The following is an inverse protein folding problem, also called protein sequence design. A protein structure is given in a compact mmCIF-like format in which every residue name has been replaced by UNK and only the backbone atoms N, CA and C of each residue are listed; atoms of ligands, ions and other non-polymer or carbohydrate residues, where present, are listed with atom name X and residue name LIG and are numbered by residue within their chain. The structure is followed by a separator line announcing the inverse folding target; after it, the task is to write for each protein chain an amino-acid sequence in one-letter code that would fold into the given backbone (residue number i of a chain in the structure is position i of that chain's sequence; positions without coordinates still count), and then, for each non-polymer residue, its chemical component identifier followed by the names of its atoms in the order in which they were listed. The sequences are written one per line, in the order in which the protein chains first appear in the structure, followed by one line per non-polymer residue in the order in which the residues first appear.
data_IF_507199777217
#
_entry.id   IF_507199777217
#
_cell.length_a   1.000
_cell.length_b   1.000
_cell.length_c   1.000
_cell.angle_alpha   90.00
_cell.angle_beta   90.00
_cell.angle_gamma   90.00
#
_symmetry.space_group_name_H-M   'P 1'
#
loop_
_entity.id
_entity.type
_entity.pdbx_description
1 polymer ?
#
# COMPACT_ATOMS: atom_id res chain seq x y z
N UNK A 1 23.28 -5.49 -6.86
CA UNK A 1 23.74 -5.02 -8.13
C UNK A 1 23.28 -3.95 -8.37
N UNK A 2 24.18 -2.58 -7.49
CA UNK A 2 24.52 -0.98 -7.72
C UNK A 2 24.17 -0.43 -8.89
N UNK A 3 23.17 -0.79 -9.61
CA UNK A 3 23.07 -0.46 -11.44
C UNK A 3 23.37 1.12 -11.00
N UNK A 4 24.22 2.20 -11.58
CA UNK A 4 24.40 3.63 -11.33
C UNK A 4 23.22 4.11 -12.00
N UNK A 5 22.23 4.70 -11.50
CA UNK A 5 21.62 5.22 -11.29
C UNK A 5 21.23 6.84 -12.13
N UNK A 6 22.59 7.08 -11.82
CA UNK A 6 22.83 8.79 -12.75
C UNK A 6 23.40 8.16 -14.26
N UNK A 7 23.05 7.30 -14.75
CA UNK A 7 23.49 6.87 -16.27
C UNK A 7 22.07 7.01 -16.79
N UNK A 8 20.91 7.06 -16.13
CA UNK A 8 19.49 7.43 -16.71
C UNK A 8 19.01 8.62 -16.21
N UNK A 9 18.73 8.92 -15.06
CA UNK A 9 18.29 10.70 -14.84
C UNK A 9 19.25 11.65 -15.49
N UNK A 10 18.14 12.45 -16.25
CA UNK A 10 18.39 13.13 -16.91
C UNK A 10 18.79 14.12 -16.22
N UNK A 11 18.94 15.67 -16.61
CA UNK A 11 19.95 16.65 -15.69
C UNK A 11 18.54 17.35 -15.36
N UNK A 12 17.10 17.59 -15.90
CA UNK A 12 16.05 18.19 -15.35
C UNK A 12 15.52 17.25 -14.44
N UNK A 13 15.78 15.89 -14.28
CA UNK A 13 14.93 15.14 -13.14
C UNK A 13 15.59 15.29 -11.73
N UNK A 14 17.01 15.60 -12.06
CA UNK A 14 17.71 16.02 -10.90
C UNK A 14 17.75 17.42 -10.35
N UNK A 15 17.61 18.12 -11.03
CA UNK A 15 16.63 19.45 -10.91
C UNK A 15 15.69 19.77 -10.02
N UNK A 16 14.91 18.80 -10.61
CA UNK A 16 13.72 18.29 -9.88
C UNK A 16 13.74 17.90 -8.35
N UNK A 17 14.52 16.46 -8.69
CA UNK A 17 14.32 16.00 -7.03
C UNK A 17 15.42 17.29 -6.18
N UNK A 18 16.10 17.93 -6.48
CA UNK A 18 16.88 18.55 -5.35
C UNK A 18 16.52 19.97 -5.24
N UNK A 19 15.22 20.08 -6.07
CA UNK A 19 13.96 21.35 -5.74
C UNK A 19 13.50 20.43 -4.34
N UNK A 20 12.53 19.34 -4.95
CA UNK A 20 11.69 18.65 -3.45
C UNK A 20 12.87 18.11 -2.65
N UNK A 21 13.72 18.00 -2.34
CA UNK A 21 14.90 17.74 -1.16
C UNK A 21 14.86 19.17 -0.93
N UNK A 22 15.54 20.14 -1.05
CA UNK A 22 15.36 21.84 -0.61
C UNK A 22 13.87 21.60 -0.14
N UNK A 23 13.05 22.03 -0.70
CA UNK A 23 11.30 22.42 -0.29
C UNK A 23 10.82 21.56 1.18
N UNK A 24 11.50 19.89 1.07
CA UNK A 24 11.48 19.07 2.00
C UNK A 24 12.31 19.58 3.75
N UNK A 25 13.30 19.86 3.19
CA UNK A 25 14.05 20.17 4.35
C UNK A 25 13.97 21.68 5.18
N UNK A 26 12.79 22.52 4.33
CA UNK A 26 12.92 23.92 4.89
C UNK A 26 11.83 23.95 5.78
N UNK A 27 12.21 23.91 7.04
CA UNK A 27 10.95 23.61 8.04
C UNK A 27 10.15 25.01 8.58
N UNK A 28 10.57 26.18 7.92
CA UNK A 28 9.38 27.60 7.70
C UNK A 28 8.20 27.33 6.77
N UNK A 29 8.80 26.51 5.43
CA UNK A 29 7.72 26.07 4.47
C UNK A 29 6.85 24.87 4.93
N UNK A 30 7.58 23.95 5.72
CA UNK A 30 7.26 22.27 5.66
C UNK A 30 6.32 22.75 7.10
N UNK A 31 6.07 23.27 8.05
CA UNK A 31 5.36 23.70 9.38
C UNK A 31 5.00 24.79 9.10
N UNK A 32 4.37 25.17 8.29
CA UNK A 32 3.60 26.44 8.09
C UNK A 32 2.01 25.50 8.12
N UNK A 33 2.06 24.43 7.56
CA UNK A 33 0.74 23.85 8.08
C UNK A 33 0.51 23.07 9.52
N UNK A 34 0.48 23.13 11.19
CA UNK A 34 0.59 21.82 11.43
C UNK A 34 -0.03 20.76 10.98
N UNK A 35 -0.68 20.69 9.81
CA UNK A 35 -0.31 18.73 9.36
C UNK A 35 0.22 18.11 9.43
N UNK A 36 1.46 18.85 9.06
CA UNK A 36 2.70 17.55 8.54
C UNK A 36 3.47 17.34 9.92
N UNK A 37 3.17 18.07 10.95
CA UNK A 37 3.42 17.92 12.67
C UNK A 37 2.65 16.77 12.88
N UNK A 38 2.41 15.46 13.01
CA UNK A 38 2.16 14.17 13.23
C UNK A 38 2.83 13.19 12.20
N UNK A 39 2.07 11.82 13.75
CA UNK A 39 3.12 10.62 12.95
C UNK A 39 2.36 9.67 11.95
N UNK A 40 1.36 10.29 11.32
CA UNK A 40 0.73 9.52 10.15
C UNK A 40 2.00 9.38 8.65
N UNK A 41 2.18 8.33 8.15
CA UNK A 41 2.86 7.84 7.39
C UNK A 41 2.02 8.65 6.27
N UNK A 42 1.17 8.40 5.72
CA UNK A 42 1.12 9.17 4.13
C UNK A 42 0.86 10.57 4.63
N UNK A 43 0.45 11.54 5.27
CA UNK A 43 0.46 12.78 5.16
C UNK A 43 1.63 13.70 6.72
N UNK A 44 1.84 13.35 7.59
CA UNK A 44 2.74 13.69 8.68
C UNK A 44 4.46 13.30 7.88
N UNK A 45 4.68 13.92 9.06
CA UNK A 45 6.45 13.75 9.28
C UNK A 45 7.19 12.56 8.83
N UNK A 46 6.69 11.62 8.97
CA UNK A 46 7.24 9.83 8.26
C UNK A 46 7.14 9.41 7.25
N UNK A 47 6.40 10.48 6.52
CA UNK A 47 6.36 9.96 4.93
C UNK A 47 7.22 10.83 4.71
N UNK A 48 7.71 12.12 4.88
CA UNK A 48 9.21 13.16 4.65
C UNK A 48 10.37 12.51 4.94
N UNK A 49 10.49 11.84 6.31
CA UNK A 49 11.50 11.24 6.75
C UNK A 49 11.87 9.88 5.65
N UNK A 50 10.98 9.52 5.40
CA UNK A 50 11.05 7.82 4.40
C UNK A 50 11.76 8.63 3.00
N UNK A 51 11.05 9.93 2.78
CA UNK A 51 11.59 10.46 1.33
C UNK A 51 12.86 10.76 1.40
N UNK A 52 12.99 11.52 2.42
CA UNK A 52 14.30 12.30 2.65
C UNK A 52 15.76 10.75 3.00
N UNK A 53 15.32 10.24 3.68
CA UNK A 53 16.16 8.85 3.33
C UNK A 53 16.48 8.20 2.44
N UNK A 54 15.82 7.98 1.02
CA UNK A 54 15.31 7.02 0.41
C UNK A 54 16.31 8.32 -0.99
N UNK A 55 16.09 9.52 -0.73
CA UNK A 55 16.92 10.39 -1.60
C UNK A 55 18.54 10.57 -1.43
N UNK A 56 18.32 10.58 0.25
CA UNK A 56 20.17 10.60 0.91
C UNK A 56 20.95 8.91 0.89
N UNK A 57 20.31 8.25 0.55
CA UNK A 57 20.75 6.31 -0.23
C UNK A 57 21.05 6.61 -1.02
N UNK A 58 20.19 7.34 -2.31
CA UNK A 58 21.07 7.55 -3.43
C UNK A 58 21.74 8.84 -4.03
N UNK A 59 21.61 10.36 -3.27
CA UNK A 59 22.10 11.19 -3.40
C UNK A 59 22.37 11.88 -2.33
N UNK A 60 23.68 11.49 -1.20
CA UNK A 60 23.45 11.98 -0.10
C UNK A 60 24.33 13.56 0.25
N UNK A 61 24.56 14.19 -0.96
CA UNK A 61 24.81 15.85 -1.18
C UNK A 61 23.24 16.45 -0.91
N UNK A 62 21.87 15.81 -0.98
CA UNK A 62 20.72 16.39 -1.31
C UNK A 62 19.98 16.64 -0.47
N UNK A 63 20.49 15.64 0.79
CA UNK A 63 20.33 15.71 2.13
C UNK A 63 20.69 16.47 3.02
N UNK A 64 20.51 17.27 4.20
CA UNK A 64 21.65 17.41 5.78
C UNK A 64 20.57 16.40 6.43
N UNK A 65 22.36 15.53 6.79
CA UNK A 65 21.59 14.28 7.78
C UNK A 65 21.69 15.34 9.32
N UNK A 66 21.68 16.37 9.74
CA UNK A 66 21.45 17.35 10.69
C UNK A 66 19.57 17.32 10.82
N UNK A 67 19.39 18.04 9.69
CA UNK A 67 17.91 18.05 9.30
C UNK A 67 17.03 16.57 8.92
N UNK A 68 17.69 15.65 9.02
CA UNK A 68 16.74 14.47 8.93
C UNK A 68 16.96 14.15 10.13
N UNK A 69 18.04 13.77 10.92
CA UNK A 69 18.18 13.41 12.46
C UNK A 69 17.21 14.49 13.50
N UNK A 70 16.89 15.78 12.93
CA UNK A 70 16.09 16.75 13.65
C UNK A 70 14.50 16.15 13.45
N UNK A 71 14.10 15.69 12.21
CA UNK A 71 12.86 15.12 12.04
C UNK A 71 12.60 13.86 12.60
N UNK A 72 13.23 12.82 12.81
CA UNK A 72 13.60 11.67 13.15
C UNK A 72 13.44 12.14 14.71
N UNK A 73 13.78 12.91 15.57
CA UNK A 73 13.65 13.17 17.20
C UNK A 73 12.69 13.95 17.36
N UNK A 74 11.83 14.81 16.28
CA UNK A 74 10.63 15.51 16.42
C UNK A 74 9.49 14.22 15.96
N UNK A 75 9.72 13.14 15.29
CA UNK A 75 8.34 12.68 15.30
C UNK A 75 8.57 11.22 16.51
N UNK A 76 9.81 11.27 17.41
CA UNK A 76 9.45 10.60 18.69
C UNK A 76 9.04 11.19 19.57
N UNK A 77 9.12 12.61 19.77
CA UNK A 77 9.03 13.52 20.84
C UNK A 77 7.19 13.57 20.83
N UNK A 78 6.49 13.87 19.27
CA UNK A 78 5.19 13.75 19.11
C UNK A 78 4.21 12.72 19.66
N UNK A 79 5.26 11.14 19.34
CA UNK A 79 4.67 9.79 19.71
C UNK A 79 4.73 10.28 21.54
N UNK A 80 5.78 10.69 22.25
CA UNK A 80 5.59 10.84 23.51
C UNK A 80 5.06 11.57 23.75
N UNK A 81 4.16 13.21 23.84
CA UNK A 81 3.49 13.95 23.92
C UNK A 81 1.77 13.35 23.28
N UNK A 82 1.59 12.49 22.55
CA UNK A 82 0.47 12.25 22.25
C UNK A 82 -0.82 10.96 22.93
N UNK A 83 -1.52 11.52 23.32
CA UNK A 83 -2.70 11.50 24.15
C UNK A 83 -3.52 10.13 23.83
N UNK A 84 -3.51 9.83 22.40
CA UNK A 84 -4.26 9.01 20.97
C UNK A 84 -3.55 8.59 20.35
N UNK A 85 -3.82 7.49 19.57
CA UNK A 85 -3.21 6.67 17.93
C UNK A 85 -4.43 6.11 17.89
N UNK A 86 -3.83 6.23 16.13
CA UNK A 86 -4.65 5.18 15.47
C UNK A 86 -4.05 4.63 15.19
N UNK A 87 -3.99 2.63 15.07
CA UNK A 87 -3.40 1.59 14.46
C UNK A 87 -2.97 1.31 13.41
N UNK A 88 -3.71 2.23 12.61
CA UNK A 88 -3.89 2.00 10.92
C UNK A 88 -1.79 2.17 10.44
N UNK A 89 -1.73 1.70 9.56
CA UNK A 89 -0.66 1.30 8.73
C UNK A 89 -0.53 3.20 8.41
N UNK A 90 -1.26 3.74 7.39
CA UNK A 90 -1.27 4.94 6.32
C UNK A 90 -1.13 6.14 7.56
N UNK A 91 -1.92 6.00 8.98
CA UNK A 91 -2.25 7.22 9.71
C UNK A 91 -1.39 7.02 11.32
N UNK A 92 -0.58 5.91 12.08
CA UNK A 92 -1.15 5.11 13.02
C UNK A 92 0.35 4.68 13.16
N UNK A 93 0.24 3.66 14.32
CA UNK A 93 1.35 3.13 15.17
C UNK A 93 1.84 1.94 14.33
N UNK A 94 1.00 1.64 13.33
CA UNK A 94 2.03 0.74 12.68
C UNK A 94 2.49 1.48 11.00
N UNK A 95 2.50 2.53 10.70
CA UNK A 95 3.30 3.02 9.51
C UNK A 95 4.59 3.63 10.60
N UNK A 96 4.61 4.14 11.54
CA UNK A 96 5.45 5.13 12.26
C UNK A 96 6.05 3.43 12.95
N UNK A 97 5.72 2.30 13.20
CA UNK A 97 6.75 1.44 13.79
C UNK A 97 7.55 0.73 12.47
N UNK A 98 6.86 0.87 10.60
CA UNK A 98 7.40 0.64 10.07
C UNK A 98 8.57 1.47 9.74
N UNK A 99 8.30 2.80 9.73
CA UNK A 99 9.56 3.48 9.89
C UNK A 99 10.35 3.57 10.63
N UNK A 100 10.47 3.17 11.76
CA UNK A 100 11.32 2.52 12.58
C UNK A 100 12.62 1.41 12.32
N UNK A 101 11.80 0.68 11.17
CA UNK A 101 12.53 -0.66 11.06
C UNK A 101 13.24 -0.27 9.78
N UNK A 102 12.85 0.81 8.68
CA UNK A 102 12.99 0.77 7.32
C UNK A 102 14.37 2.06 8.03
N UNK A 103 14.30 2.82 9.24
CA UNK A 103 15.23 4.01 9.00
C UNK A 103 16.58 2.92 9.81
N UNK A 104 16.29 2.17 10.72
CA UNK A 104 17.04 0.87 11.27
C UNK A 104 18.06 -0.20 9.98
N UNK A 105 16.78 -0.25 9.18
CA UNK A 105 17.85 -0.87 7.52
C UNK A 105 18.88 -0.58 7.41
N UNK A 106 18.96 1.23 7.07
CA UNK A 106 19.31 2.21 6.28
C UNK A 106 20.42 2.93 7.26
N UNK A 107 20.72 2.21 8.82
CA UNK A 107 21.61 2.84 9.57
C UNK A 107 21.43 4.16 10.34
N UNK A 108 19.99 4.76 10.19
CA UNK A 108 20.20 6.15 10.59
C UNK A 108 20.01 5.92 12.02
N UNK A 109 19.39 4.84 12.57
CA UNK A 109 18.76 4.52 13.87
C UNK A 109 19.33 3.16 14.62
N UNK A 110 19.71 2.81 15.64
CA UNK A 110 19.77 1.66 16.09
C UNK A 110 18.24 1.29 16.86
N UNK A 111 17.91 -0.09 16.12
CA UNK A 111 16.24 -0.46 16.42
C UNK A 111 16.48 -0.56 18.07
N UNK A 112 17.25 -1.17 18.79
CA UNK A 112 17.30 -1.67 20.20
C UNK A 112 17.10 -0.09 20.86
N UNK A 113 17.74 1.25 20.85
CA UNK A 113 17.35 2.42 21.30
C UNK A 113 15.59 2.52 21.41
N UNK A 114 14.76 2.16 20.59
CA UNK A 114 13.94 1.88 20.84
C UNK A 114 12.89 0.92 20.76
N UNK A 115 13.45 0.19 21.91
CA UNK A 115 12.88 -1.42 21.75
C UNK A 115 11.61 -1.13 22.61
N UNK A 116 11.27 -0.03 24.09
CA UNK A 116 10.60 -0.18 24.90
C UNK A 116 9.03 0.53 24.19
N UNK A 117 9.71 1.66 23.16
CA UNK A 117 8.47 1.96 22.13
C UNK A 117 7.68 0.55 21.59
N UNK A 118 8.76 0.09 20.71
CA UNK A 118 8.01 -0.92 19.87
C UNK A 118 7.59 -2.25 20.42
N UNK A 119 7.39 -2.15 21.61
CA UNK A 119 7.11 -3.62 22.43
C UNK A 119 5.56 -2.74 22.79
N UNK A 120 5.12 -1.55 23.21
CA UNK A 120 3.64 -0.72 23.38
C UNK A 120 3.20 -0.74 22.32
N UNK A 121 3.57 -0.79 20.79
CA UNK A 121 3.37 -0.76 19.53
C UNK A 121 2.77 -1.90 18.71
N UNK A 122 3.71 -3.00 19.30
CA UNK A 122 3.66 -4.10 19.16
C UNK A 122 2.13 -4.28 19.74
N UNK A 123 2.10 -4.66 21.34
CA UNK A 123 0.80 -4.90 21.95
C UNK A 123 -0.87 -4.12 21.71
N UNK A 124 -0.76 -2.56 21.13
CA UNK A 124 -1.79 -2.33 20.25
C UNK A 124 -1.83 -2.70 19.25
N UNK A 125 -1.06 -2.99 18.38
CA UNK A 125 -1.28 -3.40 16.57
C UNK A 125 -1.84 -4.65 17.02
N UNK A 126 -1.29 -5.53 18.04
CA UNK A 126 -1.49 -6.94 17.82
C UNK A 126 -3.22 -7.06 18.00
N UNK A 127 -3.40 -6.27 19.74
CA UNK A 127 -4.71 -6.27 19.54
C UNK A 127 -6.00 -5.58 19.12
N UNK A 128 -5.59 -4.61 18.11
CA UNK A 128 -6.66 -3.83 16.92
C UNK A 128 -6.46 -4.71 15.77
N UNK A 129 -5.54 -5.32 15.28
CA UNK A 129 -5.49 -6.33 14.48
C UNK A 129 -6.51 -7.81 14.70
N UNK A 130 -6.85 -8.13 15.33
CA UNK A 130 -7.58 -9.38 16.04
C UNK A 130 -9.20 -8.40 15.75
N UNK A 131 -9.42 -7.43 16.90
CA UNK A 131 -10.22 -6.53 16.58
C UNK A 131 -11.13 -6.58 14.87
N UNK A 132 -10.44 -5.77 14.15
CA UNK A 132 -10.40 -5.35 12.87
C UNK A 132 -10.51 -6.85 11.53
N UNK A 133 -9.81 -8.65 12.38
CA UNK A 133 -10.43 -9.45 11.96
C UNK A 133 -11.70 -9.56 12.37
N UNK A 134 -12.07 -9.64 13.54
CA UNK A 134 -13.70 -9.98 13.92
C UNK A 134 -14.57 -9.30 13.10
N UNK A 135 -14.28 -7.82 12.33
CA UNK A 135 -15.12 -6.93 12.05
C UNK A 135 -14.91 -7.17 10.48
N UNK A 136 -14.16 -7.65 10.15
CA UNK A 136 -13.68 -8.23 8.39
C UNK A 136 -12.84 -6.74 7.71
N UNK A 137 -12.76 -6.27 8.43
CA UNK A 137 -12.51 -4.94 8.25
C UNK A 137 -10.25 -4.83 7.84
N UNK A 138 -10.27 -5.87 6.58
CA UNK A 138 -8.76 -6.10 5.93
C UNK A 138 -8.15 -5.29 5.33
N UNK A 139 -8.44 -3.81 5.06
CA UNK A 139 -7.83 -3.43 4.47
C UNK A 139 -6.47 -3.04 4.77
N UNK A 140 -5.34 -2.17 3.55
CA UNK A 140 -4.34 -2.25 3.80
C UNK A 140 -3.90 -0.53 4.77
N UNK A 141 -4.85 0.77 4.41
CA UNK A 141 -4.45 1.38 4.95
C UNK A 141 -5.11 1.66 6.63
N UNK A 142 -6.08 1.27 6.46
CA UNK A 142 -6.69 0.84 8.03
C UNK A 142 -6.69 -0.62 8.24
N UNK A 143 -7.08 -1.64 8.30
CA UNK A 143 -7.86 -2.53 8.52
C UNK A 143 -6.45 -3.05 8.96
N UNK A 144 -6.65 -4.70 9.02
CA UNK A 144 -5.73 -6.04 9.74
C UNK A 144 -4.55 -6.36 8.42
N UNK A 145 -4.63 -5.94 7.50
CA UNK A 145 -3.59 -6.18 6.69
C UNK A 145 -2.53 -5.48 7.13
N UNK A 146 -2.86 -4.34 6.82
CA UNK A 146 -2.06 -3.12 6.81
C UNK A 146 -0.93 -3.13 8.70
N UNK A 147 -1.52 -3.50 9.53
CA UNK A 147 -1.09 -4.27 10.48
C UNK A 147 -0.36 -5.54 10.82
N UNK A 148 -0.52 -6.27 9.83
CA UNK A 148 0.04 -7.53 9.70
C UNK A 148 1.16 -7.25 8.81
N UNK A 149 1.51 -6.41 7.41
CA UNK A 149 2.56 -5.93 7.00
C UNK A 149 3.68 -5.52 8.21
N UNK A 150 3.20 -4.38 8.58
CA UNK A 150 4.09 -4.15 9.82
C UNK A 150 4.96 -5.21 10.58
N UNK A 151 4.09 -6.17 10.95
CA UNK A 151 4.70 -7.16 11.76
C UNK A 151 5.87 -7.96 10.65
N UNK A 152 5.44 -8.13 9.61
CA UNK A 152 6.11 -9.05 8.38
C UNK A 152 7.31 -8.52 7.97
N UNK A 153 7.38 -6.86 8.56
CA UNK A 153 8.69 -6.27 8.46
C UNK A 153 10.01 -6.66 9.72
N UNK A 154 9.31 -7.46 10.60
CA UNK A 154 9.70 -7.60 11.90
C UNK A 154 10.20 -8.80 11.68
N UNK A 155 9.61 -10.08 10.48
CA UNK A 155 9.69 -11.36 10.57
C UNK A 155 8.74 -12.32 11.24
N UNK A 156 7.92 -11.16 11.87
CA UNK A 156 6.59 -12.11 12.49
C UNK A 156 5.23 -12.46 11.59
N UNK A 157 5.46 -13.63 11.65
CA UNK A 157 4.48 -14.49 10.30
C UNK A 157 3.29 -14.49 10.72
N UNK A 158 3.21 -15.33 12.06
CA UNK A 158 2.02 -15.26 12.91
C UNK A 158 0.48 -14.77 12.92
N UNK A 159 0.99 -13.09 12.44
CA UNK A 159 -0.12 -12.10 12.09
C UNK A 159 -0.29 -12.20 10.56
N UNK A 160 0.39 -12.47 9.82
CA UNK A 160 -0.07 -13.03 7.86
C UNK A 160 -0.95 -13.80 7.87
N UNK A 161 -0.58 -14.77 8.63
CA UNK A 161 -1.06 -15.93 8.92
C UNK A 161 -2.96 -15.99 9.30
N UNK A 162 -2.76 -15.14 10.07
CA UNK A 162 -4.46 -14.86 10.57
C UNK A 162 -5.09 -14.24 9.49
N UNK A 163 -4.46 -13.59 9.02
CA UNK A 163 -5.14 -12.46 8.43
C UNK A 163 -5.17 -13.47 7.02
N UNK A 164 -4.13 -13.96 6.74
CA UNK A 164 -4.91 -15.45 5.15
C UNK A 164 -5.71 -16.04 5.55
N UNK A 165 -5.53 -16.94 6.43
CA UNK A 165 -6.88 -17.77 7.32
C UNK A 165 -8.33 -17.05 7.28
N UNK A 166 -8.43 -15.12 7.59
CA UNK A 166 -10.04 -14.93 7.87
C UNK A 166 -10.16 -14.39 6.37
N UNK A 167 -9.17 -13.94 5.29
CA UNK A 167 -9.45 -14.18 4.05
C UNK A 167 -9.77 -15.49 3.43
N UNK A 168 -9.10 -16.42 3.58
CA UNK A 168 -9.49 -17.60 2.84
C UNK A 168 -11.21 -18.29 3.04
N UNK A 169 -11.62 -18.00 4.54
CA UNK A 169 -12.89 -17.85 4.92
C UNK A 169 -13.92 -17.23 4.80
N UNK A 170 -13.43 -15.52 4.19
CA UNK A 170 -14.61 -14.38 4.34
C UNK A 170 -14.53 -14.77 2.31
N UNK A 171 -13.79 -15.07 2.17
CA UNK A 171 -13.62 -15.07 0.25
C UNK A 171 -14.91 -15.80 -0.48
N UNK A 172 -15.65 -14.78 -1.00
CA UNK A 172 -16.91 -15.36 -1.82
C UNK A 172 -16.59 -16.06 -3.12
N UNK A 173 -16.92 -17.15 -3.19
CA UNK A 173 -16.33 -17.81 -4.68
C UNK A 173 -17.26 -18.05 -5.68
N UNK A 174 -17.40 -17.82 -6.96
CA UNK A 174 -18.12 -18.36 -7.95
C UNK A 174 -17.07 -18.82 -8.96
N UNK A 175 -17.58 -20.39 -9.04
CA UNK A 175 -17.17 -21.05 -10.11
C UNK A 175 -15.24 -21.10 -9.78
N UNK A 176 -14.58 -20.71 -10.74
CA UNK A 176 -13.43 -20.48 -10.73
C UNK A 176 -11.99 -19.73 -9.73
N UNK A 177 -13.14 -18.34 -9.51
CA UNK A 177 -13.09 -17.14 -8.94
C UNK A 177 -13.55 -16.88 -7.48
N UNK A 178 -12.63 -15.79 -6.71
CA UNK A 178 -13.18 -15.46 -5.49
C UNK A 178 -12.83 -14.07 -5.65
N UNK A 179 -13.74 -13.48 -4.53
CA UNK A 179 -13.77 -11.97 -4.28
C UNK A 179 -13.91 -11.93 -2.72
N UNK A 180 -13.80 -10.60 -2.45
CA UNK A 180 -14.35 -9.77 -0.78
C UNK A 180 -14.70 -8.79 -1.52
N UNK A 181 -15.72 -8.49 -0.48
CA UNK A 181 -17.18 -7.78 -0.38
C UNK A 181 -16.90 -6.29 0.80
N UNK A 182 -16.52 -5.49 0.69
CA UNK A 182 -17.51 -4.79 2.02
C UNK A 182 -18.25 -3.84 2.25
N UNK A 183 -18.83 -3.23 3.28
CA UNK A 183 -20.05 -2.71 3.37
C UNK A 183 -19.87 -1.49 3.24
N UNK A 184 -20.21 -0.62 2.20
CA UNK A 184 -19.65 1.11 2.42
C UNK A 184 -20.90 1.79 3.23
N UNK A 185 -20.30 2.10 4.38
CA UNK A 185 -21.24 2.69 5.21
C UNK A 185 -21.25 4.09 5.19
N UNK A 186 -21.17 4.80 3.99
CA UNK A 186 -20.76 6.05 3.44
C UNK A 186 -21.77 6.68 2.40
N UNK A 187 -21.58 5.93 1.18
CA UNK A 187 -21.96 6.41 0.13
C UNK A 187 -23.19 5.43 0.01
N UNK A 188 -22.93 4.00 -0.07
CA UNK A 188 -24.52 3.40 -1.48
C UNK A 188 -24.79 2.74 -0.15
N UNK A 189 -24.54 2.44 1.15
CA UNK A 189 -25.17 1.41 2.32
C UNK A 189 -25.44 0.23 1.94
N UNK A 190 -24.53 -0.28 1.03
CA UNK A 190 -24.67 -1.97 0.49
C UNK A 190 -23.06 -2.41 0.53
N UNK A 191 -23.44 -3.49 0.34
CA UNK A 191 -22.04 -4.37 0.27
C UNK A 191 -21.29 -3.98 -1.64
N UNK A 192 -20.15 -3.97 -1.48
CA UNK A 192 -19.79 -3.23 -2.60
C UNK A 192 -18.09 -4.23 -2.79
N UNK A 193 -18.00 -4.86 -3.98
CA UNK A 193 -16.47 -5.13 -4.40
C UNK A 193 -15.51 -4.56 -4.89
N UNK A 194 -14.44 -3.90 -4.47
CA UNK A 194 -14.01 -2.76 -4.58
C UNK A 194 -12.90 -3.49 -5.17
N UNK A 195 -12.27 -2.73 -6.30
CA UNK A 195 -11.27 -3.27 -7.21
C UNK A 195 -10.02 -2.42 -6.62
N UNK A 196 -9.97 -1.33 -6.03
CA UNK A 196 -8.60 -0.19 -5.76
C UNK A 196 -7.18 -1.12 -4.99
N UNK A 197 -6.09 -0.69 -5.02
CA UNK A 197 -5.15 -1.06 -4.35
C UNK A 197 -5.49 -0.54 -2.76
N UNK A 198 -5.66 0.55 -2.35
CA UNK A 198 -5.71 1.06 -1.40
C UNK A 198 -6.89 0.13 -0.22
N UNK A 199 -8.01 -0.14 -0.74
CA UNK A 199 -9.09 -0.86 0.28
C UNK A 199 -9.76 -1.89 -0.62
N UNK A 200 -8.65 -2.83 -1.59
CA UNK A 200 -9.99 -3.28 -2.45
C UNK A 200 -8.99 -5.00 -2.53
N UNK A 201 -9.88 -5.50 -3.25
CA UNK A 201 -9.09 -6.75 -4.11
C UNK A 201 -7.75 -7.13 -4.49
N UNK A 202 -7.22 -5.59 -4.87
CA UNK A 202 -6.08 -5.66 -5.44
C UNK A 202 -4.99 -4.95 -3.95
N UNK A 203 -5.44 -4.79 -3.29
CA UNK A 203 -5.05 -4.69 -2.17
C UNK A 203 -4.87 -5.92 -1.29
N UNK A 204 -5.83 -6.84 -1.11
CA UNK A 204 -5.83 -8.55 -1.17
C UNK A 204 -4.50 -9.17 -1.65
N UNK A 205 -4.88 -9.11 -3.12
CA UNK A 205 -4.07 -9.16 -4.06
C UNK A 205 -2.04 -9.40 -3.43
N UNK A 206 -2.04 -7.79 -3.27
CA UNK A 206 -0.56 -7.29 -2.95
C UNK A 206 -0.52 -8.07 -1.41
N UNK A 207 -1.37 -7.94 -0.59
CA UNK A 207 -0.91 -8.72 0.60
C UNK A 207 -0.73 -10.29 0.42
N UNK A 208 -1.33 -10.93 -0.35
CA UNK A 208 -1.13 -12.21 -0.40
C UNK A 208 0.28 -12.53 -1.07
N UNK A 209 0.56 -11.96 -2.25
CA UNK A 209 2.08 -11.51 -2.92
C UNK A 209 3.12 -11.32 -1.87
N UNK A 210 2.89 -10.79 -1.22
CA UNK A 210 3.95 -10.22 0.41
C UNK A 210 4.19 -11.81 0.99
N UNK A 211 2.95 -12.27 1.42
CA UNK A 211 3.08 -13.86 2.08
C UNK A 211 3.95 -14.50 1.15
N UNK A 212 3.63 -14.78 -0.04
CA UNK A 212 4.19 -15.90 -1.19
C UNK A 212 5.41 -15.45 -0.84
N UNK A 213 5.93 -13.86 -1.09
CA UNK A 213 7.23 -13.72 -1.26
C UNK A 213 8.68 -14.19 0.10
N UNK A 214 7.36 -14.11 1.34
CA UNK A 214 7.91 -14.60 2.60
C UNK A 214 7.50 -16.17 2.84
N UNK A 215 7.59 -16.73 1.85
CA UNK A 215 6.96 -18.46 2.17
C UNK A 215 6.03 -18.67 3.12
N UNK A 216 4.63 -17.43 3.66
CA UNK A 216 3.82 -18.18 4.08
C UNK A 216 2.71 -18.26 3.44
N UNK A 217 1.81 -19.25 4.29
CA UNK A 217 1.30 -20.29 3.89
C UNK A 217 0.66 -20.50 2.26
N UNK A 218 2.18 -20.77 1.49
CA UNK A 218 2.29 -20.67 0.16
C UNK A 218 1.13 -21.04 -0.92
N UNK A 219 0.36 -22.08 -0.13
CA UNK A 219 -0.41 -22.88 -1.07
C UNK A 219 -1.80 -22.38 -0.66
N UNK A 220 -2.40 -21.91 0.59
CA UNK A 220 -3.20 -20.88 0.66
C UNK A 220 -3.25 -19.64 -0.40
N UNK A 221 -1.99 -18.90 -0.37
CA UNK A 221 -1.91 -17.60 -0.98
C UNK A 221 -2.00 -18.03 -3.14
N UNK A 222 -1.07 -18.86 -2.80
CA UNK A 222 -1.14 -19.45 -4.43
C UNK A 222 -3.03 -19.66 -4.72
N UNK A 223 -3.83 -20.21 -4.46
CA UNK A 223 -5.08 -20.98 -4.77
C UNK A 223 -5.95 -19.44 -4.72
N UNK A 224 -5.66 -18.70 -3.19
CA UNK A 224 -6.72 -17.30 -3.76
C UNK A 224 -6.13 -16.40 -4.36
N UNK A 225 -4.81 -16.51 -4.89
CA UNK A 225 -3.98 -15.57 -5.77
C UNK A 225 -4.89 -15.96 -7.05
N UNK A 226 -4.42 -17.06 -7.50
CA UNK A 226 -5.48 -17.54 -8.70
C UNK A 226 -6.66 -17.36 -9.01
N UNK A 227 -7.35 -17.54 -7.85
CA UNK A 227 -9.24 -17.71 -7.84
C UNK A 227 -9.75 -16.23 -8.07
N UNK A 228 -8.29 -15.42 -7.16
CA UNK A 228 -8.87 -13.70 -7.53
C UNK A 228 -8.28 -12.78 -8.40
N UNK A 229 -7.19 -13.58 -9.33
CA UNK A 229 -6.74 -13.10 -10.65
C UNK A 229 -8.07 -13.19 -11.94
N UNK A 230 -8.43 -14.97 -11.52
CA UNK A 230 -9.84 -15.13 -12.25
C UNK A 230 -10.99 -14.35 -12.26
N UNK A 231 -11.06 -13.86 -11.09
CA UNK A 231 -12.07 -12.62 -10.81
C UNK A 231 -11.68 -11.42 -11.64
N UNK A 232 -10.45 -10.81 -11.66
CA UNK A 232 -10.55 -9.51 -12.32
C UNK A 232 -10.34 -9.97 -14.01
N UNK A 233 -9.63 -11.10 -14.05
CA UNK A 233 -9.83 -11.19 -16.00
C UNK A 233 -11.42 -11.11 -15.85
N UNK A 234 -12.50 -12.05 -15.55
CA UNK A 234 -13.72 -12.54 -16.03
C UNK A 234 -14.67 -10.68 -16.27
N UNK A 235 -14.04 -9.45 -15.26
CA UNK A 235 -14.33 -8.27 -15.13
C UNK A 235 -13.20 -7.67 -15.70
N UNK A 236 -13.15 -7.94 -17.15
CA UNK A 236 -12.19 -6.49 -17.80
C UNK A 236 -12.97 -6.19 -18.95
N UNK A 237 -12.97 -5.08 -18.94
CA UNK A 237 -14.21 -3.92 -20.09
C UNK A 237 -13.44 -4.20 -21.16
N UNK A 238 -13.77 -3.26 -22.13
CA UNK A 238 -13.68 -2.70 -23.27
C UNK A 238 -13.13 -1.56 -23.00
N UNK A 239 -11.78 -1.53 -23.29
CA UNK A 239 -10.69 -0.16 -23.14
C UNK A 239 -11.45 0.51 -24.06
N UNK A 240 -11.45 0.28 -25.00
CA UNK A 240 -11.81 0.98 -26.80
C UNK A 240 -13.30 2.10 -26.00
N UNK A 241 -14.23 1.60 -25.28
CA UNK A 241 -15.10 2.09 -25.21
C UNK A 241 -15.45 2.46 -23.72
N UNK A 242 -14.88 1.85 -22.73
CA UNK A 242 -14.66 2.67 -21.37
C UNK A 242 -13.61 3.24 -21.12
N UNK A 243 -12.82 3.28 -21.40
CA UNK A 243 -11.12 3.76 -21.47
C UNK A 243 -10.85 3.01 -20.16
N UNK A 244 -10.86 2.44 -19.11
CA UNK A 244 -10.34 1.66 -18.10
C UNK A 244 -10.69 -0.15 -18.53
N UNK A 245 -9.39 -0.61 -18.08
CA UNK A 245 -9.74 -2.11 -18.21
C UNK A 245 -10.43 -2.54 -16.93
N UNK A 246 -10.43 -1.94 -15.47
CA UNK A 246 -11.18 -2.52 -14.34
C UNK A 246 -12.42 -1.18 -13.89
N UNK A 247 -13.69 -1.65 -13.73
CA UNK A 247 -14.58 -0.71 -12.64
C UNK A 247 -13.88 -0.41 -11.20
N UNK A 248 -13.92 0.99 -10.58
CA UNK A 248 -13.61 1.07 -9.43
C UNK A 248 -13.95 0.04 -8.58
N UNK A 249 -15.71 -0.08 -8.64
CA UNK A 249 -16.30 -0.86 -7.86
C UNK A 249 -17.65 -1.75 -8.65
N UNK A 250 -17.64 -2.34 -7.67
CA UNK A 250 -19.05 -2.83 -8.42
C UNK A 250 -20.12 -3.70 -6.87
N UNK A 251 -21.19 -3.03 -7.47
CA UNK A 251 -22.63 -3.32 -6.22
C UNK A 251 -22.28 -4.68 -5.98
N UNK A 252 -22.23 -5.28 -5.00
CA UNK A 252 -22.65 -6.64 -4.51
C UNK A 252 -23.52 -7.54 -5.26
N UNK A 253 -24.86 -6.81 -5.08
CA UNK A 253 -25.82 -7.26 -5.38
C UNK A 253 -26.06 -7.69 -6.90
N UNK A 254 -25.48 -6.15 -7.58
CA UNK A 254 -25.62 -6.32 -8.99
C UNK A 254 -25.08 -6.92 -9.72
N UNK A 255 -23.65 -7.29 -9.44
CA UNK A 255 -22.74 -8.26 -9.73
C UNK A 255 -23.25 -10.05 -9.61
N UNK A 256 -23.49 -10.25 -8.78
CA UNK A 256 -24.82 -11.25 -8.20
C UNK A 256 -25.91 -11.83 -9.26
N UNK A 257 -26.78 -10.80 -9.83
CA UNK A 257 -27.68 -10.63 -10.46
C UNK A 257 -27.43 -10.56 -12.16
N UNK A 258 -26.27 -10.26 -12.33
CA UNK A 258 -25.72 -10.26 -13.88
C UNK A 258 -26.07 -8.69 -14.51
N UNK A 259 -26.43 -7.78 -13.70
CA UNK A 259 -26.89 -6.12 -13.57
C UNK A 259 -25.73 -5.27 -14.03
N UNK A 260 -24.67 -5.58 -13.48
CA UNK A 260 -23.38 -4.22 -13.15
C UNK A 260 -23.39 -4.15 -15.05
N UNK A 261 -22.97 -2.61 -14.41
CA UNK A 261 -23.23 -1.78 -15.37
C UNK A 261 -21.70 -1.67 -15.76
N UNK A 262 -20.76 -1.37 -17.08
CA UNK A 262 -19.46 -0.46 -17.36
C UNK A 262 -19.38 0.69 -16.27
N UNK A 263 -18.12 0.77 -16.10
CA UNK A 263 -17.33 2.42 -15.68
C UNK A 263 -16.49 2.74 -16.02
N UNK A 264 -15.82 3.99 -16.21
CA UNK A 264 -14.71 4.33 -15.98
C UNK A 264 -13.72 4.28 -14.73
N UNK A 265 -12.83 4.08 -14.50
CA UNK A 265 -11.96 3.93 -13.59
C UNK A 265 -10.80 5.07 -13.47
N UNK A 266 -10.61 5.90 -12.71
CA UNK A 266 -9.82 6.55 -12.60
C UNK A 266 -8.13 5.79 -13.13
N UNK A 267 -7.20 6.60 -13.05
CA UNK A 267 -5.53 6.49 -13.51
C UNK A 267 -4.75 6.54 -12.21
N UNK A 268 -5.30 6.10 -10.76
CA UNK A 268 -4.63 6.70 -10.02
C UNK A 268 -4.04 5.24 -8.85
N UNK A 269 -3.03 5.33 -8.35
CA UNK A 269 -2.45 4.11 -7.21
C UNK A 269 -3.31 3.54 -6.92
N UNK A 270 -4.61 4.93 -5.63
CA UNK A 270 -5.79 4.02 -4.74
C UNK A 270 -6.86 3.16 -5.67
N UNK A 271 -7.25 3.76 -6.51
CA UNK A 271 -8.05 3.26 -7.63
C UNK A 271 -8.21 3.21 -9.04
N UNK A 272 -7.88 2.14 -9.89
CA UNK A 272 -8.06 2.13 -11.08
C UNK A 272 -7.15 1.28 -11.92
N UNK A 273 -7.06 1.48 -13.10
CA UNK A 273 -5.80 0.46 -13.84
C UNK A 273 -4.40 0.71 -12.85
N UNK A 274 -3.84 1.81 -13.07
CA UNK A 274 -2.85 1.58 -12.38
C UNK A 274 -1.76 1.19 -11.12
N UNK A 275 -2.71 1.12 -10.29
CA UNK A 275 -2.52 0.09 -8.79
C UNK A 275 -2.85 -1.07 -8.65
N UNK A 276 -3.58 -1.51 -9.79
CA UNK A 276 -4.30 -2.80 -10.23
C UNK A 276 -2.94 -3.70 -11.08
N UNK A 277 -3.01 -3.18 -12.27
CA UNK A 277 -1.93 -3.69 -13.04
C UNK A 277 -0.50 -3.55 -11.83
N UNK A 278 0.10 -2.44 -11.48
CA UNK A 278 1.51 -2.79 -10.74
C UNK A 278 1.02 -3.76 -9.75
N UNK A 279 0.08 -4.28 -9.28
CA UNK A 279 -0.21 -4.73 -8.08
C UNK A 279 0.09 -6.51 -9.09
N UNK A 280 -1.04 -6.60 -10.11
CA UNK A 280 -0.47 -7.91 -11.05
C UNK A 280 0.91 -8.22 -11.64
N UNK A 281 1.72 -7.12 -12.21
CA UNK A 281 3.12 -6.99 -12.16
C UNK A 281 3.64 -7.85 -11.42
N UNK A 282 3.81 -7.23 -10.40
CA UNK A 282 4.22 -7.64 -8.69
C UNK A 282 4.10 -9.27 -8.34
N UNK A 283 2.62 -9.40 -8.91
CA UNK A 283 2.26 -11.04 -8.62
C UNK A 283 2.84 -12.13 -9.77
N UNK A 284 3.00 -11.07 -10.95
CA UNK A 284 3.24 -12.24 -12.34
C UNK A 284 5.05 -12.59 -11.88
N UNK A 285 5.92 -11.46 -11.06
CA UNK A 285 6.90 -11.92 -10.54
C UNK A 285 7.23 -13.09 -9.68
N UNK A 286 6.31 -12.91 -8.36
CA UNK A 286 6.00 -14.02 -7.10
C UNK A 286 6.00 -15.16 -7.58
N UNK A 287 4.27 -15.34 -8.97
CA UNK A 287 4.14 -16.63 -9.46
C UNK A 287 5.67 -17.35 -10.53
N UNK A 288 6.22 -16.39 -10.80
CA UNK A 288 6.80 -16.46 -11.86
C UNK A 288 6.06 -16.82 -13.29
N UNK A 289 4.76 -16.05 -13.30
CA UNK A 289 3.95 -16.35 -14.51
C UNK A 289 4.25 -15.18 -15.54
N UNK A 290 5.15 -16.21 -16.35
CA UNK A 290 5.41 -14.99 -17.83
C UNK A 290 4.34 -14.42 -18.68
N UNK A 291 3.49 -15.15 -18.51
CA UNK A 291 2.05 -14.99 -19.52
C UNK A 291 1.49 -13.70 -18.75
N UNK A 292 1.10 -13.91 -17.20
CA UNK A 292 0.90 -12.33 -16.35
C UNK A 292 1.54 -11.48 -16.62
N UNK A 293 2.60 -11.42 -17.33
CA UNK A 293 3.69 -10.26 -16.86
C UNK A 293 3.42 -9.74 -18.43
N UNK A 294 3.33 -10.64 -19.27
CA UNK A 294 3.39 -10.12 -20.69
C UNK A 294 1.92 -9.07 -21.35
N UNK A 295 1.02 -10.20 -20.16
CA UNK A 295 -0.41 -9.25 -20.41
C UNK A 295 -0.37 -8.09 -20.07
N UNK A 296 -0.04 -8.04 -18.31
CA UNK A 296 0.11 -6.92 -17.64
C UNK A 296 0.95 -5.61 -18.00
N UNK A 297 2.01 -5.96 -18.79
CA UNK A 297 3.09 -4.66 -19.33
C UNK A 297 2.34 -4.34 -20.68
N UNK A 298 1.68 -5.00 -21.02
CA UNK A 298 0.84 -4.53 -22.37
C UNK A 298 -0.49 -3.61 -22.06
N UNK A 299 -1.17 -4.05 -20.94
CA UNK A 299 -2.55 -2.83 -20.46
C UNK A 299 -1.15 -2.35 -20.07
N UNK A 300 -0.42 -1.68 -19.15
CA UNK A 300 0.22 -0.77 -18.62
C UNK A 300 0.87 -0.04 -19.40
N UNK A 301 1.48 -0.61 -20.94
CA UNK A 301 1.59 0.66 -21.66
C UNK A 301 0.70 1.33 -22.42
N UNK A 302 -0.60 1.17 -21.94
CA UNK A 302 -2.19 1.50 -22.86
C UNK A 302 -2.36 2.41 -22.01
N UNK A 303 -2.39 2.23 -20.79
CA UNK A 303 -2.94 3.19 -19.43
C UNK A 303 -1.83 3.79 -19.37
N UNK A 304 -0.68 4.08 -20.09
CA UNK A 304 0.67 4.94 -19.27
C UNK A 304 0.31 6.04 -20.57
N UNK A 305 -0.75 5.70 -21.78
CA UNK A 305 -0.64 6.41 -22.88
C UNK A 305 -1.68 7.46 -23.05
N UNK A 306 -2.67 7.61 -21.59
CA UNK A 306 -3.67 8.36 -20.99
C UNK A 306 -3.05 9.49 -20.65
N UNK A 307 -3.30 10.77 -21.40
CA UNK A 307 -2.78 12.00 -21.25
C UNK A 307 -3.44 12.68 -20.72
N UNK A 308 -4.68 12.97 -20.88
CA UNK A 308 -6.18 14.22 -21.18
C UNK A 308 -6.54 13.72 -19.65
N UNK A 309 -7.33 14.90 -18.77
CA UNK A 309 -7.92 14.76 -17.68
C UNK A 309 -9.19 14.00 -17.52
N UNK A 310 -10.14 13.98 -19.13
CA UNK A 310 -10.98 13.32 -19.63
C UNK A 310 -10.53 11.53 -19.91
N UNK A 311 -9.45 11.23 -19.29
CA UNK A 311 -8.59 10.02 -19.90
C UNK A 311 -8.13 9.51 -18.13
N UNK A 312 -7.65 10.47 -17.48
CA UNK A 312 -7.11 9.56 -16.16
C UNK A 312 -8.27 10.27 -14.79
#
# INVERSE_FOLDING_TARGET
MTLNLLLFMNFDSYKELNTIAAYLQNETLLFRDNKVAQIALHTGLPGIILTLTAIRKQFPELVDPVILRKYIDKVYILLSESEAFYPSFSGGLAGYGFLLYQLAEEKHIDIADYKDIIEEIDEIIAEHLNDNLEMDHVDILHGAMGMALYFLEKGASTYAEKVIDRLNVTAKREENSCYWSTFDFFKTKAYKIDFGLAHGNAGIQYFLGKCLKHNIQTDTCKELLKESLNFYRHNTQELGTIKSYYPTMLLEDDYRNGTTKPETSRVAWCYGDLGILHTHLLLADVLQDGALQEETITKLKQVASRRLIAET
#
